data_IF_692400845842
#
_entry.id   IF_692400845842
#
_cell.length_a   1.000
_cell.length_b   1.000
_cell.length_c   1.000
_cell.angle_alpha   90.00
_cell.angle_beta   90.00
_cell.angle_gamma   90.00
#
_symmetry.space_group_name_H-M   'P 1'
#
loop_
_entity.id
_entity.type
_entity.pdbx_description
1 polymer ?
#
# COMPACT_ATOMS: atom_id res chain seq x y z
N UNK A 1 -35.25 -29.09 -53.63
CA UNK A 1 -34.98 -30.01 -52.69
C UNK A 1 -34.35 -28.77 -51.79
N UNK A 2 -35.43 -29.54 -50.40
CA UNK A 2 -35.15 -29.65 -49.46
C UNK A 2 -34.01 -28.82 -48.70
N UNK A 3 -34.32 -27.74 -47.46
CA UNK A 3 -34.41 -27.96 -46.17
C UNK A 3 -35.68 -26.94 -45.29
N UNK A 4 -36.38 -27.78 -45.22
CA UNK A 4 -37.39 -27.21 -44.16
C UNK A 4 -37.22 -26.95 -43.04
N UNK A 5 -37.28 -25.21 -42.84
CA UNK A 5 -37.42 -24.62 -41.93
C UNK A 5 -38.47 -25.22 -40.72
N UNK A 6 -37.94 -25.47 -38.99
CA UNK A 6 -38.80 -26.39 -38.34
C UNK A 6 -39.09 -25.09 -37.52
N UNK A 7 -39.97 -24.59 -37.41
CA UNK A 7 -40.59 -23.90 -35.84
C UNK A 7 -40.63 -24.81 -35.06
N UNK A 8 -40.25 -24.02 -33.95
CA UNK A 8 -40.20 -24.78 -32.41
C UNK A 8 -40.36 -23.47 -31.34
N UNK A 9 -41.69 -22.94 -31.34
CA UNK A 9 -41.97 -22.81 -29.69
C UNK A 9 -41.70 -23.72 -29.04
N UNK A 10 -41.01 -23.20 -27.72
CA UNK A 10 -40.86 -24.13 -26.63
C UNK A 10 -41.00 -22.90 -25.75
N UNK A 11 -42.03 -23.24 -24.88
CA UNK A 11 -42.69 -21.95 -23.53
C UNK A 11 -41.49 -22.20 -22.68
N UNK A 12 -41.01 -21.24 -22.35
CA UNK A 12 -40.34 -20.64 -21.15
C UNK A 12 -41.07 -20.69 -19.86
N UNK A 13 -41.56 -22.00 -18.99
CA UNK A 13 -42.02 -21.96 -17.63
C UNK A 13 -41.43 -21.07 -16.36
N UNK A 14 -41.80 -20.05 -16.14
CA UNK A 14 -41.54 -19.38 -14.84
C UNK A 14 -41.22 -20.72 -13.86
N UNK A 15 -39.89 -20.73 -13.12
CA UNK A 15 -40.08 -21.65 -11.99
C UNK A 15 -38.53 -20.85 -11.02
N UNK A 16 -39.00 -20.67 -9.83
CA UNK A 16 -38.25 -19.83 -8.94
C UNK A 16 -37.65 -21.77 -8.09
N UNK A 17 -36.59 -21.36 -8.07
CA UNK A 17 -36.06 -22.30 -7.02
C UNK A 17 -36.61 -21.36 -5.19
N UNK A 18 -37.40 -22.14 -4.83
CA UNK A 18 -37.25 -22.34 -3.22
C UNK A 18 -35.92 -23.13 -2.43
N UNK A 19 -35.60 -21.84 -1.54
CA UNK A 19 -34.56 -22.38 -0.39
C UNK A 19 -34.99 -23.31 0.20
N UNK A 20 -34.49 -24.50 0.76
CA UNK A 20 -34.84 -25.87 1.35
C UNK A 20 -33.96 -25.61 2.42
N UNK A 21 -34.26 -25.55 3.58
CA UNK A 21 -34.01 -26.03 5.08
C UNK A 21 -32.90 -26.49 4.80
N UNK A 22 -31.79 -26.03 5.95
CA UNK A 22 -30.65 -26.83 6.92
C UNK A 22 -31.11 -26.66 7.97
N UNK A 23 -32.05 -27.59 8.57
CA UNK A 23 -31.53 -28.24 10.36
C UNK A 23 -31.06 -27.13 11.74
N UNK A 24 -31.58 -26.81 12.18
CA UNK A 24 -32.08 -27.16 13.55
C UNK A 24 -30.70 -28.30 13.95
N UNK A 25 -30.27 -27.68 15.40
CA UNK A 25 -29.37 -28.21 16.40
C UNK A 25 -29.17 -27.25 17.66
N UNK A 26 -30.24 -27.67 18.53
CA UNK A 26 -30.54 -27.67 20.02
C UNK A 26 -29.62 -26.51 20.79
N UNK A 27 -30.03 -26.00 21.18
CA UNK A 27 -30.37 -25.04 22.71
C UNK A 27 -29.90 -26.14 24.14
N UNK A 28 -28.38 -26.03 24.58
CA UNK A 28 -28.38 -26.71 25.96
C UNK A 28 -27.69 -25.63 27.02
N UNK A 29 -28.81 -25.59 28.04
CA UNK A 29 -28.58 -24.75 29.05
C UNK A 29 -27.74 -24.67 29.93
N UNK A 30 -27.14 -23.62 30.79
CA UNK A 30 -26.46 -23.84 31.91
C UNK A 30 -25.30 -23.57 32.42
N UNK A 31 -25.21 -22.74 33.18
CA UNK A 31 -23.87 -22.18 34.45
C UNK A 31 -22.45 -22.16 33.98
N UNK A 32 -21.84 -21.07 34.68
CA UNK A 32 -21.18 -20.53 34.87
C UNK A 32 -19.48 -20.77 35.54
N UNK A 33 -18.41 -20.75 34.16
CA UNK A 33 -17.36 -21.20 34.87
C UNK A 33 -16.46 -20.69 33.96
N UNK A 34 -15.46 -19.82 34.44
CA UNK A 34 -14.43 -18.90 34.18
C UNK A 34 -14.04 -18.99 32.32
N UNK A 35 -14.48 -18.25 32.41
CA UNK A 35 -14.16 -17.13 30.83
C UNK A 35 -12.75 -16.47 31.46
N UNK A 36 -11.75 -17.62 31.05
CA UNK A 36 -10.37 -17.42 31.09
C UNK A 36 -10.25 -16.77 29.53
N UNK A 37 -9.87 -15.42 29.49
CA UNK A 37 -9.99 -15.02 27.83
C UNK A 37 -9.07 -15.56 26.93
N UNK A 38 -9.33 -16.08 25.95
CA UNK A 38 -8.53 -16.63 25.04
C UNK A 38 -7.83 -15.44 24.13
N UNK A 39 -6.66 -15.45 24.46
CA UNK A 39 -5.47 -14.43 24.15
C UNK A 39 -5.33 -15.02 22.88
N UNK A 40 -5.88 -14.13 21.31
CA UNK A 40 -5.51 -14.67 20.69
C UNK A 40 -4.47 -13.63 20.37
N UNK A 41 -3.24 -14.63 20.17
CA UNK A 41 -1.87 -15.02 19.64
C UNK A 41 -1.34 -13.79 19.00
N UNK A 42 -1.03 -13.37 19.21
CA UNK A 42 0.39 -12.18 19.03
C UNK A 42 1.28 -12.73 17.89
N UNK A 43 1.08 -11.98 16.31
CA UNK A 43 2.20 -13.24 15.26
C UNK A 43 3.42 -12.06 16.02
N UNK A 44 4.28 -12.70 16.59
CA UNK A 44 5.56 -12.39 16.15
C UNK A 44 6.24 -11.47 16.51
N UNK A 45 6.32 -10.91 18.00
CA UNK A 45 7.29 -10.40 18.19
C UNK A 45 8.62 -10.76 18.85
N UNK A 46 9.31 -11.70 17.63
CA UNK A 46 10.42 -12.07 17.99
C UNK A 46 11.46 -12.30 16.73
N UNK A 47 10.70 -11.37 15.34
CA UNK A 47 11.88 -10.93 14.47
C UNK A 47 12.48 -9.90 14.22
N UNK A 48 12.07 -9.07 15.13
CA UNK A 48 12.84 -7.64 15.61
C UNK A 48 14.12 -7.72 16.34
N UNK A 49 14.63 -8.78 16.44
CA UNK A 49 15.86 -8.76 17.43
C UNK A 49 17.48 -8.88 16.55
N UNK A 50 16.86 -9.34 15.14
CA UNK A 50 18.10 -9.43 14.26
C UNK A 50 18.69 -8.02 13.49
N UNK A 51 17.74 -7.06 13.53
CA UNK A 51 17.79 -5.92 12.54
C UNK A 51 18.44 -4.66 12.87
N UNK A 52 19.24 -5.23 14.39
CA UNK A 52 19.58 -4.36 15.05
C UNK A 52 21.52 -5.10 14.88
N UNK A 53 21.54 -5.70 13.71
CA UNK A 53 23.30 -5.47 13.30
C UNK A 53 23.36 -3.84 12.82
N UNK A 54 23.83 -3.47 13.34
CA UNK A 54 24.10 -1.96 13.19
C UNK A 54 24.54 -1.41 11.94
N UNK A 55 23.31 -1.13 10.94
CA UNK A 55 23.21 -0.50 9.98
C UNK A 55 24.19 0.56 9.99
N UNK A 56 25.76 0.43 9.63
CA UNK A 56 26.73 1.90 10.14
C UNK A 56 26.43 3.06 8.97
N UNK A 57 25.03 4.00 9.28
CA UNK A 57 25.29 4.76 8.94
C UNK A 57 26.46 5.60 8.38
N UNK A 58 26.95 5.23 7.25
CA UNK A 58 28.20 6.95 6.74
C UNK A 58 28.13 7.96 6.82
N UNK A 59 26.50 8.06 6.18
CA UNK A 59 26.43 8.86 5.63
C UNK A 59 24.69 9.72 5.92
N UNK A 60 24.42 10.70 6.79
CA UNK A 60 23.14 11.12 6.71
C UNK A 60 23.42 12.69 6.51
N UNK A 61 22.02 13.16 5.83
CA UNK A 61 21.97 14.36 5.02
C UNK A 61 20.41 14.68 5.14
N UNK A 62 20.32 16.14 5.49
CA UNK A 62 19.33 16.79 4.93
C UNK A 62 18.88 17.59 4.09
N UNK A 63 18.31 17.39 3.26
CA UNK A 63 17.78 18.23 1.85
C UNK A 63 16.16 18.11 1.61
N UNK A 64 16.27 19.86 1.11
CA UNK A 64 15.17 20.44 0.36
C UNK A 64 15.06 19.81 -0.71
N UNK A 65 14.00 19.15 -1.19
CA UNK A 65 13.82 18.83 -2.23
C UNK A 65 12.81 19.93 -3.38
N UNK A 66 12.91 20.47 -4.21
CA UNK A 66 12.69 21.02 -4.85
C UNK A 66 11.56 20.34 -6.07
N UNK A 67 10.23 20.14 -5.86
CA UNK A 67 9.38 19.53 -6.54
C UNK A 67 8.44 20.29 -7.56
N UNK A 68 9.12 21.46 -7.57
CA UNK A 68 8.38 22.83 -8.81
C UNK A 68 8.54 22.25 -9.88
N UNK A 69 9.13 21.24 -10.48
CA UNK A 69 8.79 20.34 -11.59
C UNK A 69 7.99 20.00 -12.21
N UNK A 70 7.21 19.35 -11.21
CA UNK A 70 5.86 18.42 -11.12
C UNK A 70 4.79 19.60 -12.00
N UNK A 71 5.14 20.19 -11.46
CA UNK A 71 3.90 21.05 -12.12
C UNK A 71 3.53 21.70 -13.22
N UNK A 72 5.06 22.35 -13.72
CA UNK A 72 5.10 23.09 -15.36
C UNK A 72 4.98 21.67 -16.22
N UNK A 73 5.73 20.64 -15.89
CA UNK A 73 5.32 19.48 -16.99
C UNK A 73 3.69 18.90 -17.38
N UNK A 74 3.49 18.64 -18.46
CA UNK A 74 2.18 17.70 -18.29
C UNK A 74 0.95 18.05 -17.39
N UNK A 75 0.40 17.13 -17.29
CA UNK A 75 -0.85 17.08 -17.09
C UNK A 75 -0.85 16.92 -15.48
N UNK A 76 -2.17 17.79 -14.77
CA UNK A 76 -2.40 17.84 -13.63
C UNK A 76 -2.62 16.85 -12.79
N UNK A 77 -3.54 15.75 -13.24
CA UNK A 77 -3.77 14.21 -12.73
C UNK A 77 -2.38 13.36 -12.32
N UNK A 78 -1.38 13.62 -13.42
CA UNK A 78 0.13 13.52 -12.83
C UNK A 78 0.88 14.06 -12.08
N UNK A 79 0.80 14.88 -11.30
CA UNK A 79 1.84 15.76 -10.42
C UNK A 79 2.39 14.96 -9.34
N UNK A 80 1.55 14.42 -8.57
CA UNK A 80 2.17 13.34 -7.74
C UNK A 80 2.75 11.87 -7.73
N UNK A 81 2.60 11.62 -9.15
CA UNK A 81 3.14 10.25 -9.71
C UNK A 81 4.70 11.23 -9.91
N UNK A 82 4.73 12.55 -10.71
CA UNK A 82 6.11 12.77 -11.59
C UNK A 82 6.65 13.25 -9.93
N UNK A 83 6.40 14.18 -9.37
CA UNK A 83 6.89 14.21 -7.67
C UNK A 83 7.82 12.91 -6.91
N UNK A 84 7.10 12.18 -6.87
CA UNK A 84 8.18 10.62 -6.70
C UNK A 84 9.13 10.15 -7.36
N UNK A 85 9.14 10.94 -9.08
CA UNK A 85 9.99 10.55 -9.85
C UNK A 85 10.97 11.55 -9.55
N UNK A 86 10.69 12.59 -9.14
CA UNK A 86 11.94 14.12 -9.49
C UNK A 86 12.42 13.57 -7.96
N UNK A 87 11.77 13.42 -6.80
CA UNK A 87 12.51 12.69 -5.56
C UNK A 87 13.54 11.25 -6.32
N UNK A 88 13.41 10.67 -6.59
CA UNK A 88 14.02 9.66 -7.10
C UNK A 88 15.14 10.04 -7.47
N UNK A 89 14.56 10.73 -8.59
CA UNK A 89 15.94 11.88 -9.96
C UNK A 89 17.03 12.57 -8.90
N UNK A 90 16.41 13.17 -7.70
CA UNK A 90 16.98 13.85 -6.93
C UNK A 90 17.91 13.00 -6.03
N UNK A 91 17.78 12.42 -5.29
CA UNK A 91 18.41 11.14 -4.54
C UNK A 91 19.73 10.91 -5.38
N UNK A 92 19.17 9.70 -6.45
CA UNK A 92 20.09 9.56 -7.52
C UNK A 92 21.21 10.71 -7.61
N UNK A 93 21.06 11.81 -8.25
CA UNK A 93 21.82 12.69 -8.81
C UNK A 93 23.09 13.06 -7.61
N UNK A 94 22.58 13.25 -6.16
CA UNK A 94 23.32 13.08 -5.04
C UNK A 94 24.10 12.16 -4.43
N UNK A 95 23.63 11.13 -4.01
CA UNK A 95 24.23 9.99 -3.35
C UNK A 95 24.93 9.03 -4.27
N UNK A 96 23.98 8.71 -5.31
CA UNK A 96 24.39 7.97 -6.61
C UNK A 96 24.20 6.50 -5.73
N UNK A 97 23.27 6.14 -4.93
CA UNK A 97 22.35 4.63 -4.74
C UNK A 97 22.33 3.25 -5.56
N UNK A 98 22.83 2.39 -5.27
CA UNK A 98 22.72 1.18 -5.99
C UNK A 98 21.23 0.83 -5.89
N UNK A 99 20.46 0.77 -4.38
CA UNK A 99 19.08 0.74 -4.40
C UNK A 99 18.55 1.77 -3.27
N UNK A 100 17.36 1.68 -3.43
CA UNK A 100 16.81 3.02 -3.08
C UNK A 100 15.43 2.68 -2.50
N UNK A 101 15.34 3.05 -1.21
CA UNK A 101 14.01 2.63 -0.10
C UNK A 101 13.77 4.02 0.36
N UNK A 102 12.21 4.26 -0.44
CA UNK A 102 11.56 5.35 0.30
C UNK A 102 10.60 5.31 0.80
N UNK A 103 10.80 5.89 2.06
CA UNK A 103 9.62 5.44 3.64
C UNK A 103 8.52 5.57 3.23
N UNK A 104 7.15 5.33 3.74
CA UNK A 104 6.16 5.69 3.37
C UNK A 104 5.35 6.88 3.43
N UNK A 105 6.00 6.94 4.70
CA UNK A 105 5.73 8.63 5.40
C UNK A 105 5.87 9.74 4.27
N UNK A 106 6.91 9.46 3.65
CA UNK A 106 7.91 10.69 2.41
C UNK A 106 6.46 10.58 1.54
N UNK A 107 6.07 9.07 0.97
CA UNK A 107 4.90 9.16 0.29
C UNK A 107 3.84 9.69 0.61
N UNK A 108 3.26 9.36 1.68
CA UNK A 108 2.35 9.81 2.22
C UNK A 108 1.94 11.37 2.28
N UNK A 109 3.16 12.37 2.82
CA UNK A 109 3.06 13.61 2.72
C UNK A 109 3.25 13.88 1.49
N UNK A 110 3.50 13.37 0.20
CA UNK A 110 3.41 13.90 -1.03
C UNK A 110 2.00 13.94 -1.62
N UNK A 111 1.24 12.71 -1.10
CA UNK A 111 -0.04 12.76 -1.36
C UNK A 111 -1.36 13.15 -0.82
N UNK A 112 -0.57 13.81 0.46
CA UNK A 112 -1.60 14.14 1.38
C UNK A 112 -2.04 15.31 1.11
N UNK A 113 -2.21 16.10 -0.08
CA UNK A 113 -3.52 16.82 -0.60
C UNK A 113 -3.57 16.66 -1.87
N UNK A 114 -3.96 15.15 -2.34
CA UNK A 114 -4.37 14.68 -3.27
C UNK A 114 -3.65 14.65 -4.52
N UNK A 115 -3.48 14.01 -5.44
CA UNK A 115 -2.99 13.98 -6.74
C UNK A 115 -2.61 15.18 -7.70
N UNK A 116 -3.43 15.78 -7.75
CA UNK A 116 -3.55 17.49 -8.49
C UNK A 116 -2.57 18.34 -7.47
N UNK A 117 -2.56 18.43 -6.47
CA UNK A 117 -1.61 19.28 -5.64
C UNK A 117 -0.55 18.95 -4.77
N UNK A 118 0.61 18.18 -5.06
CA UNK A 118 1.86 17.69 -4.28
C UNK A 118 2.21 18.78 -3.95
N UNK A 119 2.86 18.72 -2.53
CA UNK A 119 3.38 19.58 -2.03
C UNK A 119 5.09 20.63 -2.95
N UNK A 120 5.37 21.56 -2.73
CA UNK A 120 6.08 22.04 -4.14
C UNK A 120 7.41 22.37 -3.31
N UNK A 121 7.28 21.58 -1.91
CA UNK A 121 9.37 21.14 -1.48
C UNK A 121 8.79 20.00 -0.55
N UNK A 122 9.70 19.07 -0.36
CA UNK A 122 9.73 18.27 0.89
C UNK A 122 11.11 18.58 1.32
N UNK A 123 11.09 18.51 2.86
CA UNK A 123 12.59 18.41 3.32
C UNK A 123 12.34 16.85 3.67
N UNK A 124 12.98 16.04 3.56
CA UNK A 124 13.94 14.95 3.60
C UNK A 124 15.14 14.83 4.46
N UNK A 125 15.34 13.74 5.17
CA UNK A 125 16.56 12.87 5.50
C UNK A 125 16.76 11.61 4.82
N UNK A 126 17.83 11.70 4.42
CA UNK A 126 18.73 10.56 3.37
C UNK A 126 19.75 10.10 4.46
N UNK A 127 19.93 8.63 4.64
CA UNK A 127 20.81 7.77 5.38
C UNK A 127 21.24 6.77 4.09
N UNK A 128 22.32 6.82 4.33
CA UNK A 128 23.36 5.81 3.63
C UNK A 128 23.89 4.92 4.36
N UNK A 129 23.56 3.52 4.08
CA UNK A 129 24.41 2.51 4.87
C UNK A 129 25.68 2.38 3.76
N UNK A 130 26.32 1.22 4.72
CA UNK A 130 27.46 0.43 4.09
C UNK A 130 27.32 0.19 2.76
N UNK A 131 26.16 -0.86 2.46
CA UNK A 131 26.08 -1.51 1.03
C UNK A 131 25.36 -0.53 0.50
N UNK A 132 25.67 0.58 0.34
CA UNK A 132 25.04 1.74 -0.60
C UNK A 132 23.29 1.81 -0.74
N UNK A 133 23.03 1.61 0.42
CA UNK A 133 21.15 1.41 0.21
C UNK A 133 21.05 2.57 0.68
N UNK A 134 19.81 3.31 0.32
CA UNK A 134 20.09 4.64 0.71
C UNK A 134 18.33 4.66 1.03
N UNK A 135 18.05 5.09 2.43
CA UNK A 135 16.29 4.87 2.90
C UNK A 135 16.30 6.69 3.06
N UNK A 136 15.18 6.78 2.62
CA UNK A 136 14.82 8.57 2.43
C UNK A 136 13.35 8.33 3.51
N UNK A 137 13.93 9.22 4.76
CA UNK A 137 12.94 9.81 5.64
C UNK A 137 12.04 10.63 5.17
N UNK A 138 10.98 11.20 6.02
CA UNK A 138 10.48 12.60 6.21
C UNK A 138 11.25 13.43 7.11
N UNK A 139 11.49 14.64 6.78
CA UNK A 139 11.85 15.50 7.54
C UNK A 139 11.20 16.97 7.75
N UNK A 140 10.38 16.26 8.82
CA UNK A 140 9.41 17.54 9.55
C UNK A 140 10.19 18.96 9.97
N UNK A 141 9.48 19.93 9.78
CA UNK A 141 10.22 20.94 9.60
C UNK A 141 9.16 22.22 9.69
#
# INVERSE_FOLDING_TARGET
MSKKKKEAETEVSEEEPEIEEIEEIEEVEDAPADDKAPTVKAPDSVEDEEAEEEEEIIDERIYTVPLRKAYWTGSRLRRANRSVRILREFVQRHMKPEDLLIQPEVNDHIWSRGMQKPPRRVRIRATKNADNLVRVYLAEG
#
